data_IF_249992456789
#
_entry.id   IF_249992456789
#
_cell.length_a   1.000
_cell.length_b   1.000
_cell.length_c   1.000
_cell.angle_alpha   90.00
_cell.angle_beta   90.00
_cell.angle_gamma   90.00
#
_symmetry.space_group_name_H-M   'P 1'
#
loop_
_entity.id
_entity.type
_entity.pdbx_description
1 polymer ?
#
# COMPACT_ATOMS: atom_id res chain seq x y z
N UNK A 1 -2.60 6.04 -18.36
CA UNK A 1 -1.84 6.58 -17.06
C UNK A 1 -2.96 6.78 -16.43
N UNK A 2 -3.36 6.65 -15.27
CA UNK A 2 -4.23 6.73 -14.24
C UNK A 2 -4.63 7.83 -14.03
N UNK A 3 -6.30 8.39 -14.06
CA UNK A 3 -6.58 9.57 -13.32
C UNK A 3 -7.13 9.29 -11.88
N UNK A 4 -7.32 10.27 -11.48
CA UNK A 4 -8.12 10.26 -10.00
C UNK A 4 -9.49 10.50 -10.23
N UNK A 5 -10.13 9.42 -9.44
CA UNK A 5 -11.31 8.85 -9.38
C UNK A 5 -12.30 9.53 -7.92
N UNK A 6 -12.85 10.74 -8.56
CA UNK A 6 -13.73 11.62 -7.57
C UNK A 6 -14.33 10.85 -6.76
N UNK A 7 -14.98 9.35 -7.07
CA UNK A 7 -15.82 8.73 -6.29
C UNK A 7 -14.85 7.51 -5.32
N UNK A 8 -13.88 7.61 -5.13
CA UNK A 8 -12.75 6.93 -4.33
C UNK A 8 -12.46 7.38 -3.29
N UNK A 9 -12.59 6.69 -2.49
CA UNK A 9 -11.79 7.31 -0.95
C UNK A 9 -10.32 6.68 -0.39
N UNK A 10 -9.49 6.96 0.19
CA UNK A 10 -8.76 6.80 0.42
C UNK A 10 -8.39 5.16 1.21
N UNK A 11 -9.48 4.79 1.93
CA UNK A 11 -9.85 3.66 2.36
C UNK A 11 -9.68 2.62 1.03
N UNK A 12 -10.42 2.44 0.45
CA UNK A 12 -10.45 1.68 -0.96
C UNK A 12 -9.09 1.37 -1.28
N UNK A 13 -8.32 2.47 -2.04
CA UNK A 13 -7.68 2.95 -2.31
C UNK A 13 -6.34 1.89 -1.47
N UNK A 14 -6.25 2.10 -0.07
CA UNK A 14 -5.32 1.68 0.52
C UNK A 14 -5.53 0.35 1.01
N UNK A 15 -7.16 -0.41 0.57
CA UNK A 15 -6.83 -1.44 0.77
C UNK A 15 -7.00 -2.57 -0.67
N UNK A 16 -6.68 -1.66 -1.79
CA UNK A 16 -6.76 -2.62 -2.94
C UNK A 16 -4.76 -2.36 -2.54
N UNK A 17 -4.22 -1.42 -2.13
CA UNK A 17 -2.56 -1.73 -2.05
C UNK A 17 -2.30 -2.87 -1.14
N UNK A 18 -3.16 -2.69 0.11
CA UNK A 18 -2.86 -4.21 0.96
C UNK A 18 -3.05 -5.43 -0.51
N UNK A 19 -4.09 -5.89 -0.97
CA UNK A 19 -4.68 -6.65 -1.38
C UNK A 19 -3.43 -6.75 -2.62
N UNK A 20 -2.62 -5.53 -3.21
CA UNK A 20 -1.20 -6.19 -4.11
C UNK A 20 -0.16 -6.30 -3.33
N UNK A 21 -0.25 -6.10 -2.03
CA UNK A 21 1.08 -6.44 -1.23
C UNK A 21 1.21 -8.40 -1.25
N UNK A 22 -0.85 -8.15 -1.03
CA UNK A 22 -0.55 -9.86 -0.17
C UNK A 22 -0.34 -10.71 -1.37
N UNK A 23 -0.98 -10.47 -3.09
CA UNK A 23 -0.49 -10.80 -4.08
C UNK A 23 0.82 -10.94 -4.53
N UNK A 24 1.76 -10.09 -4.42
CA UNK A 24 2.88 -9.95 -4.66
C UNK A 24 4.04 -10.88 -3.56
N UNK A 25 3.57 -10.98 -2.15
CA UNK A 25 3.90 -12.09 -1.53
C UNK A 25 3.52 -13.07 -1.40
N UNK A 26 2.69 -13.10 -2.21
CA UNK A 26 2.49 -14.93 -2.28
C UNK A 26 2.80 -15.30 -3.47
N UNK A 27 2.72 -14.68 -4.88
CA UNK A 27 3.36 -15.10 -5.27
C UNK A 27 5.09 -15.33 -5.34
N UNK A 28 5.44 -14.66 -4.22
CA UNK A 28 6.84 -14.92 -3.70
C UNK A 28 7.45 -16.19 -2.89
N UNK A 29 5.89 -16.40 -2.16
CA UNK A 29 5.85 -17.49 -1.29
C UNK A 29 6.57 -17.37 -0.23
N UNK A 30 6.43 -15.94 0.18
CA UNK A 30 7.23 -15.60 1.47
C UNK A 30 5.82 -15.63 2.78
N UNK A 31 6.08 -15.23 3.91
CA UNK A 31 5.23 -15.33 4.88
C UNK A 31 5.08 -13.73 5.00
N UNK A 32 4.17 -13.13 5.93
CA UNK A 32 4.16 -12.06 5.90
C UNK A 32 5.70 -11.52 7.32
N UNK A 33 5.79 -12.14 7.98
CA UNK A 33 6.76 -12.16 9.10
C UNK A 33 8.25 -11.62 7.85
N UNK A 34 8.46 -12.74 7.41
CA UNK A 34 9.53 -12.69 6.27
C UNK A 34 9.82 -11.30 5.89
N UNK A 35 8.59 -11.24 5.15
CA UNK A 35 8.16 -9.89 3.93
C UNK A 35 9.30 -8.26 5.27
N UNK A 36 8.16 -7.94 6.16
CA UNK A 36 7.85 -7.70 7.38
C UNK A 36 9.64 -7.29 7.42
N UNK A 37 10.50 -8.55 7.99
CA UNK A 37 11.63 -8.54 8.71
C UNK A 37 12.58 -8.28 6.91
N UNK A 38 12.43 -8.16 6.20
CA UNK A 38 13.19 -7.86 4.80
C UNK A 38 13.11 -6.21 4.57
N UNK A 39 11.50 -5.79 4.96
CA UNK A 39 11.85 -4.12 4.86
C UNK A 39 11.61 -3.72 6.03
N UNK A 40 12.58 -4.12 7.28
CA UNK A 40 13.00 -3.77 8.04
C UNK A 40 11.63 -3.24 9.22
N UNK A 41 10.34 -4.15 8.90
CA UNK A 41 8.99 -3.42 9.54
C UNK A 41 9.00 -4.18 10.45
N UNK A 42 8.13 -3.96 11.99
CA UNK A 42 7.73 -5.19 13.05
C UNK A 42 6.29 -5.95 12.19
N UNK A 43 5.78 -7.05 12.30
CA UNK A 43 5.40 -7.68 11.78
C UNK A 43 3.54 -7.50 11.66
N UNK A 44 3.61 -6.95 12.96
CA UNK A 44 1.82 -6.36 13.12
C UNK A 44 1.89 -4.99 12.21
N UNK A 45 3.00 -4.13 11.68
CA UNK A 45 2.64 -3.06 11.34
C UNK A 45 2.63 -3.82 9.58
N UNK A 46 3.49 -4.42 9.29
CA UNK A 46 3.36 -5.09 8.05
C UNK A 46 1.72 -5.53 7.21
N UNK A 47 0.87 -6.56 9.02
CA UNK A 47 0.23 -7.00 8.57
C UNK A 47 -1.20 -5.87 8.52
N UNK A 48 -1.22 -4.71 8.97
CA UNK A 48 -2.41 -3.69 8.83
C UNK A 48 -1.78 -2.49 7.35
N UNK A 49 -0.75 -2.99 6.58
CA UNK A 49 -0.35 -2.46 4.60
C UNK A 49 -0.90 -3.53 4.30
N UNK A 50 -1.32 -4.72 4.56
CA UNK A 50 -1.73 -5.91 3.79
C UNK A 50 -3.39 -5.80 4.28
N UNK A 51 -3.83 -5.71 5.42
CA UNK A 51 -5.15 -5.13 5.81
C UNK A 51 -5.20 -4.02 5.04
N UNK A 52 -5.17 -2.97 4.62
CA UNK A 52 -5.19 -1.15 4.29
C UNK A 52 -5.83 -0.41 5.24
N UNK A 53 -5.35 -0.48 6.49
CA UNK A 53 -6.07 -0.21 7.74
C UNK A 53 -4.71 0.28 9.02
N UNK A 54 -4.78 1.10 9.17
CA UNK A 54 -3.88 1.70 10.40
C UNK A 54 -4.51 1.77 11.63
N UNK A 55 -5.76 1.73 11.60
CA UNK A 55 -6.43 1.49 12.82
C UNK A 55 -7.93 1.33 12.37
N UNK A 56 -9.17 0.59 12.75
CA UNK A 56 -10.31 1.13 12.79
C UNK A 56 -10.72 1.96 11.80
N UNK A 57 -11.38 1.99 11.17
CA UNK A 57 -11.84 3.18 10.25
C UNK A 57 -11.07 4.30 9.43
N UNK A 58 -9.21 4.25 9.81
CA UNK A 58 -8.24 4.96 8.93
C UNK A 58 -7.49 4.26 8.25
N UNK A 59 -7.77 4.56 6.70
CA UNK A 59 -6.57 3.97 5.79
C UNK A 59 -4.86 3.89 6.06
N UNK A 60 -4.60 3.06 5.96
CA UNK A 60 -2.70 2.41 5.82
C UNK A 60 -2.48 3.69 5.29
N UNK A 61 -1.31 4.12 5.79
CA UNK A 61 -0.52 5.11 4.83
C UNK A 61 1.24 5.35 5.02
N UNK A 62 1.36 3.93 4.11
CA UNK A 62 3.02 4.20 4.24
C UNK A 62 4.07 4.69 3.99
N UNK A 63 5.07 5.44 4.70
CA UNK A 63 6.02 6.18 4.22
C UNK A 63 6.72 6.13 2.74
N UNK A 64 7.08 6.89 2.28
CA UNK A 64 7.50 6.69 0.33
C UNK A 64 9.06 5.49 0.93
N UNK A 65 9.57 5.90 1.96
CA UNK A 65 10.88 4.93 2.34
C UNK A 65 10.40 3.17 2.20
N UNK A 66 9.01 3.12 3.21
CA UNK A 66 8.56 1.80 3.23
C UNK A 66 7.99 1.32 2.07
N UNK A 67 7.55 2.01 1.19
CA UNK A 67 6.87 1.94 -0.31
C UNK A 67 8.29 1.01 -0.69
N UNK A 68 9.34 1.52 -0.72
CA UNK A 68 10.47 1.45 -2.03
C UNK A 68 10.75 -0.22 -0.95
N UNK A 69 11.34 0.14 0.29
CA UNK A 69 11.49 -1.22 1.38
C UNK A 69 10.77 -2.42 0.71
N UNK A 70 9.52 -2.05 0.88
CA UNK A 70 8.27 -3.13 0.49
C UNK A 70 9.11 -4.10 -0.82
N UNK A 71 8.81 -3.09 -2.35
CA UNK A 71 9.06 -3.05 -3.08
C UNK A 71 10.48 -3.81 -3.34
N UNK A 72 11.44 -3.71 -2.94
CA UNK A 72 12.49 -4.17 -2.93
C UNK A 72 12.54 -5.67 -2.07
N UNK A 73 11.76 -5.66 -0.99
CA UNK A 73 11.46 -6.86 -0.37
C UNK A 73 10.70 -8.06 -0.78
N UNK A 74 9.94 -7.41 -1.88
CA UNK A 74 9.10 -8.20 -2.39
C UNK A 74 9.34 -8.21 -4.03
N UNK A 75 10.47 -7.77 -4.56
CA UNK A 75 11.32 -7.69 -5.68
C UNK A 75 9.59 -7.77 -7.06
N UNK A 76 9.62 -6.24 -6.89
CA UNK A 76 8.76 -5.76 -7.59
C UNK A 76 8.81 -4.26 -7.68
N UNK A 77 8.34 -3.88 -8.68
CA UNK A 77 8.26 -2.63 -9.38
C UNK A 77 7.55 -1.43 -8.14
N UNK A 78 7.38 -0.22 -8.21
CA UNK A 78 6.19 0.58 -7.25
C UNK A 78 5.26 0.54 -8.18
N UNK A 79 5.45 0.48 -9.68
CA UNK A 79 4.20 0.79 -10.66
C UNK A 79 3.46 -0.57 -10.39
N UNK A 80 4.00 -1.62 -9.67
CA UNK A 80 3.55 -2.94 -9.59
C UNK A 80 2.39 -2.93 -8.37
N UNK A 81 2.83 -2.35 -7.54
CA UNK A 81 2.76 -1.80 -6.17
C UNK A 81 1.50 -1.44 -5.94
N UNK A 82 1.91 -0.50 -6.62
CA UNK A 82 0.27 1.40 -6.68
C UNK A 82 -0.80 0.81 -7.01
N UNK A 83 -1.88 0.69 -6.98
CA UNK A 83 -3.16 0.55 -7.05
C UNK A 83 -3.07 2.17 -8.40
N UNK A 84 -3.89 1.55 -9.69
CA UNK A 84 -4.33 2.54 -10.21
C UNK A 84 -5.01 3.40 -9.87
N UNK A 85 -5.94 4.20 -10.49
CA UNK A 85 -6.73 5.74 -10.14
C UNK A 85 -6.94 5.83 -9.05
N UNK A 86 -5.55 6.23 -7.99
CA UNK A 86 -5.93 7.24 -6.64
C UNK A 86 -6.64 8.17 -6.55
N UNK A 87 -7.60 8.28 -5.32
CA UNK A 87 -8.40 9.23 -4.91
C UNK A 87 -7.93 10.92 -5.04
N UNK A 88 -8.97 11.83 -5.53
CA UNK A 88 -8.83 12.83 -5.94
C UNK A 88 -8.29 13.21 -4.11
N UNK A 89 -7.42 14.10 -4.21
CA UNK A 89 -6.86 14.59 -2.96
C UNK A 89 -7.64 15.77 -2.62
N UNK A 90 -8.19 15.98 -1.46
CA UNK A 90 -9.58 17.01 -1.14
C UNK A 90 -9.07 17.98 -0.68
N UNK A 91 -7.98 17.93 -0.45
CA UNK A 91 -7.04 19.54 0.10
C UNK A 91 -6.49 19.94 -1.01
N UNK A 92 -6.03 19.22 -2.18
CA UNK A 92 -5.65 20.02 -3.34
C UNK A 92 -6.27 20.71 -3.96
N UNK A 93 -7.73 19.88 -4.55
CA UNK A 93 -8.89 20.91 -5.23
C UNK A 93 -8.95 22.00 -5.24
N UNK A 94 -8.58 22.48 -5.33
CA UNK A 94 -8.70 24.07 -5.59
C UNK A 94 -7.53 25.12 -5.23
N UNK A 95 -6.77 23.88 -4.58
CA UNK A 95 -5.27 24.26 -3.57
C UNK A 95 -4.27 24.63 -4.14
N UNK A 96 -3.70 24.29 -5.20
CA UNK A 96 -2.61 24.53 -5.83
C UNK A 96 -2.58 24.97 -7.18
#
# INVERSE_FOLDING_TARGET
MSTPDPERDWMTYARELGTNLHRARMAKGESQERIAHAAGLAGYTYQKFEKGESKPGSPANPQLKTLFALCEALDIELSDLLPPNPPRSSGSAGAE
#
